data_IF_779355539948
#
_entry.id   IF_779355539948
#
_cell.length_a   1.000
_cell.length_b   1.000
_cell.length_c   1.000
_cell.angle_alpha   90.00
_cell.angle_beta   90.00
_cell.angle_gamma   90.00
#
_symmetry.space_group_name_H-M   'P 1'
#
loop_
_entity.id
_entity.type
_entity.pdbx_description
1 polymer ?
#
# COMPACT_ATOMS: atom_id res chain seq x y z
N UNK A 1 -17.00 -6.95 30.63
CA UNK A 1 -17.95 -6.03 30.75
C UNK A 1 -19.32 -7.60 30.69
N UNK A 2 -20.82 -6.64 31.00
CA UNK A 2 -21.58 -7.50 31.58
C UNK A 2 -22.34 -8.23 30.67
N UNK A 3 -22.78 -7.51 29.51
CA UNK A 3 -23.79 -7.77 28.32
C UNK A 3 -22.81 -7.59 27.21
N UNK A 4 -22.46 -8.82 26.83
CA UNK A 4 -22.05 -9.43 25.47
C UNK A 4 -23.02 -9.48 24.01
N UNK A 5 -23.25 -8.95 23.64
CA UNK A 5 -23.71 -9.40 22.22
C UNK A 5 -22.42 -9.95 20.63
N UNK A 6 -23.15 -10.99 20.50
CA UNK A 6 -22.25 -11.97 19.33
C UNK A 6 -23.09 -11.82 18.18
N UNK A 7 -22.18 -11.06 17.02
CA UNK A 7 -22.86 -10.66 16.03
C UNK A 7 -22.01 -11.64 14.56
N UNK A 8 -22.80 -12.90 14.32
CA UNK A 8 -21.92 -13.29 13.06
C UNK A 8 -22.53 -12.76 11.65
N UNK A 9 -21.50 -12.67 11.29
CA UNK A 9 -21.08 -12.20 9.77
C UNK A 9 -21.71 -13.47 8.96
N UNK A 10 -22.78 -13.75 7.96
CA UNK A 10 -23.03 -14.82 6.81
C UNK A 10 -22.31 -14.29 5.69
N UNK A 11 -22.05 -13.44 5.21
CA UNK A 11 -21.43 -13.29 3.72
C UNK A 11 -19.74 -13.47 3.98
N UNK A 12 -19.41 -13.63 2.51
CA UNK A 12 -17.85 -13.32 2.28
C UNK A 12 -17.79 -15.55 2.42
N UNK A 13 -18.53 -16.18 1.77
CA UNK A 13 -18.14 -17.10 2.44
C UNK A 13 -18.18 -18.13 4.16
N UNK A 14 -18.58 -17.28 4.69
CA UNK A 14 -18.46 -17.70 6.00
C UNK A 14 -20.11 -18.52 6.38
N UNK A 15 -21.07 -18.18 6.14
CA UNK A 15 -22.42 -18.83 5.83
C UNK A 15 -22.16 -20.32 4.80
N UNK A 16 -21.40 -20.18 3.54
CA UNK A 16 -21.66 -20.77 3.26
C UNK A 16 -20.93 -22.42 3.33
N UNK A 17 -19.37 -21.79 4.13
CA UNK A 17 -18.61 -23.03 4.64
C UNK A 17 -18.50 -23.41 6.45
N UNK A 18 -19.38 -22.63 6.86
CA UNK A 18 -19.51 -23.19 8.66
C UNK A 18 -20.95 -23.01 8.86
N UNK A 19 -21.14 -23.71 9.98
CA UNK A 19 -22.65 -23.71 10.32
C UNK A 19 -23.18 -22.88 11.24
N UNK A 20 -23.77 -21.70 10.88
CA UNK A 20 -24.00 -20.52 11.74
C UNK A 20 -24.62 -21.11 12.90
N UNK A 21 -25.75 -22.09 12.91
CA UNK A 21 -26.80 -22.31 14.11
C UNK A 21 -25.77 -23.15 15.14
N UNK A 22 -24.66 -23.54 15.18
CA UNK A 22 -23.45 -24.03 15.66
C UNK A 22 -22.85 -23.07 16.16
N UNK A 23 -22.08 -21.89 15.24
CA UNK A 23 -21.58 -20.93 15.69
C UNK A 23 -22.15 -19.94 16.94
N UNK A 24 -23.63 -19.88 17.05
CA UNK A 24 -24.66 -19.63 17.90
C UNK A 24 -24.57 -20.05 18.95
N UNK A 25 -24.27 -21.17 19.02
CA UNK A 25 -24.67 -22.10 19.92
C UNK A 25 -23.52 -21.86 21.01
N UNK A 26 -22.14 -21.93 20.15
CA UNK A 26 -21.05 -22.19 21.15
C UNK A 26 -20.73 -19.95 21.63
N UNK A 27 -21.52 -19.59 21.58
CA UNK A 27 -21.86 -18.20 21.62
C UNK A 27 -22.21 -17.91 22.76
N UNK A 28 -23.32 -18.61 22.98
CA UNK A 28 -24.63 -19.06 23.88
C UNK A 28 -23.41 -20.03 25.21
N UNK A 29 -23.20 -20.72 25.17
CA UNK A 29 -22.51 -21.36 26.19
C UNK A 29 -21.53 -20.60 26.96
N UNK A 30 -20.90 -20.01 25.63
CA UNK A 30 -19.57 -19.08 26.75
C UNK A 30 -19.89 -18.37 27.47
N UNK A 31 -21.31 -17.63 27.37
CA UNK A 31 -22.15 -16.38 28.19
C UNK A 31 -22.17 -15.46 27.31
N UNK A 32 -22.73 -15.26 26.09
CA UNK A 32 -22.95 -14.28 25.11
C UNK A 32 -24.11 -13.83 25.74
N UNK A 33 -24.87 -12.97 26.16
CA UNK A 33 -26.05 -11.97 26.21
C UNK A 33 -27.26 -12.21 25.44
N UNK A 34 -26.59 -11.75 24.18
CA UNK A 34 -27.43 -11.90 22.98
C UNK A 34 -26.51 -12.69 21.93
N UNK A 35 -27.33 -13.40 20.60
CA UNK A 35 -26.54 -13.57 19.44
C UNK A 35 -27.50 -13.49 18.15
N UNK A 36 -26.66 -12.88 17.24
CA UNK A 36 -27.24 -12.51 15.85
C UNK A 36 -26.80 -12.63 14.68
N UNK A 37 -27.04 -13.26 14.13
CA UNK A 37 -26.34 -13.82 12.42
C UNK A 37 -27.05 -13.17 11.24
N UNK A 38 -26.23 -12.47 10.41
CA UNK A 38 -27.14 -11.23 9.38
C UNK A 38 -25.70 -11.37 8.40
N UNK A 39 -26.11 -11.34 6.84
CA UNK A 39 -25.31 -10.87 5.83
C UNK A 39 -24.49 -9.40 5.78
N UNK A 40 -24.07 -9.06 5.29
CA UNK A 40 -23.16 -7.95 5.27
C UNK A 40 -23.17 -7.25 6.55
N UNK A 41 -22.85 -7.50 7.45
CA UNK A 41 -22.84 -6.68 8.70
C UNK A 41 -22.07 -5.66 8.42
N UNK A 42 -21.33 -5.30 7.65
CA UNK A 42 -20.60 -4.22 6.82
C UNK A 42 -21.34 -3.36 6.45
N UNK A 43 -22.12 -3.50 5.95
CA UNK A 43 -22.90 -2.37 5.18
C UNK A 43 -23.93 -0.88 5.69
N UNK A 44 -23.96 -0.58 5.11
CA UNK A 44 -25.01 0.72 6.35
C UNK A 44 -26.27 0.43 7.05
N UNK A 45 -26.92 -0.61 6.25
CA UNK A 45 -27.91 -1.42 7.31
C UNK A 45 -27.63 -2.53 8.29
N UNK A 46 -26.41 -3.68 7.86
CA UNK A 46 -25.50 -3.89 8.79
C UNK A 46 -25.70 -3.22 9.94
N UNK A 47 -24.70 -2.20 9.94
CA UNK A 47 -24.18 -1.24 11.05
C UNK A 47 -25.59 -1.09 11.76
N UNK A 48 -26.61 -0.37 10.96
CA UNK A 48 -27.48 0.19 11.41
C UNK A 48 -28.14 -1.12 12.08
N UNK A 49 -28.13 -2.44 12.00
CA UNK A 49 -29.33 -3.08 12.74
C UNK A 49 -28.04 -3.78 14.10
N UNK A 50 -26.62 -3.21 14.00
CA UNK A 50 -26.16 -3.53 14.66
C UNK A 50 -26.19 -2.78 16.26
N UNK A 51 -26.23 -1.84 16.05
CA UNK A 51 -26.72 -0.31 16.35
C UNK A 51 -28.01 -0.56 17.21
N UNK A 52 -29.00 -0.57 16.54
CA UNK A 52 -30.24 -1.11 17.02
C UNK A 52 -30.21 -2.36 18.02
N UNK A 53 -29.69 -3.30 17.73
CA UNK A 53 -29.56 -4.26 19.32
C UNK A 53 -28.72 -3.91 20.03
N UNK A 54 -27.83 -3.71 20.11
CA UNK A 54 -27.04 -2.97 21.35
C UNK A 54 -28.17 -2.03 21.75
N UNK A 55 -28.71 -1.05 21.19
CA UNK A 55 -29.60 -0.40 22.00
C UNK A 55 -30.67 -0.68 22.77
N UNK A 56 -30.98 -1.93 21.94
CA UNK A 56 -32.51 -2.62 22.69
C UNK A 56 -32.06 -3.62 23.70
N UNK A 57 -31.31 -4.55 23.65
CA UNK A 57 -30.64 -5.41 24.41
C UNK A 57 -29.76 -4.23 25.62
N UNK A 58 -29.17 -3.66 25.26
CA UNK A 58 -28.42 -2.85 26.20
C UNK A 58 -27.12 -3.16 25.99
N UNK A 59 -26.35 -3.76 25.21
CA UNK A 59 -25.21 -4.03 25.66
C UNK A 59 -24.00 -3.32 25.38
N UNK A 60 -23.10 -3.83 26.18
CA UNK A 60 -21.78 -3.23 26.30
C UNK A 60 -20.38 -3.41 26.25
N UNK A 61 -20.55 -4.71 25.27
CA UNK A 61 -19.68 -5.22 24.62
C UNK A 61 -20.50 -6.43 23.17
N UNK A 62 -19.24 -5.82 22.45
CA UNK A 62 -19.81 -6.65 21.08
C UNK A 62 -18.72 -7.33 20.60
N UNK A 63 -18.82 -8.70 20.11
CA UNK A 63 -17.84 -9.26 19.29
C UNK A 63 -18.72 -9.54 17.56
N UNK A 64 -17.87 -9.22 16.51
CA UNK A 64 -17.95 -9.11 15.39
C UNK A 64 -17.32 -10.45 14.55
N UNK A 65 -18.03 -11.77 14.64
CA UNK A 65 -17.32 -12.50 13.71
C UNK A 65 -17.94 -12.38 12.47
N UNK A 66 -16.86 -12.09 11.65
CA UNK A 66 -16.77 -11.26 10.31
C UNK A 66 -15.60 -11.85 9.92
N UNK A 67 -15.20 -10.10 9.18
CA UNK A 67 -13.97 -9.98 8.38
C UNK A 67 -12.77 -9.52 9.48
N UNK A 68 -11.28 -9.52 8.94
CA UNK A 68 -10.13 -9.11 9.94
C UNK A 68 -10.16 -7.62 10.58
N UNK A 69 -10.49 -7.55 11.42
CA UNK A 69 -10.09 -5.87 12.62
C UNK A 69 -9.10 -5.02 11.79
N UNK A 70 -8.30 -5.53 10.72
CA UNK A 70 -7.62 -4.68 9.62
C UNK A 70 -8.38 -4.00 8.92
N UNK A 71 -9.45 -4.52 8.48
CA UNK A 71 -10.31 -3.69 7.60
C UNK A 71 -11.84 -3.05 8.74
N UNK A 72 -12.48 -2.61 8.47
CA UNK A 72 -13.97 -1.59 8.09
C UNK A 72 -13.80 -1.77 10.06
N UNK A 73 -12.74 -0.83 10.21
CA UNK A 73 -12.44 -0.62 12.01
C UNK A 73 -12.90 0.50 12.11
N UNK A 74 -13.67 1.90 10.93
CA UNK A 74 -14.46 2.93 11.36
C UNK A 74 -15.82 2.43 11.15
N UNK A 75 -16.13 1.11 10.31
CA UNK A 75 -17.45 0.82 10.51
C UNK A 75 -17.65 0.57 11.93
N UNK A 76 -17.09 -0.58 12.23
CA UNK A 76 -17.51 -1.46 13.39
C UNK A 76 -16.67 -0.59 14.61
N UNK A 77 -17.40 0.90 14.96
CA UNK A 77 -16.70 1.72 15.90
C UNK A 77 -18.03 2.27 16.51
N UNK A 78 -17.95 1.72 17.71
CA UNK A 78 -19.63 2.27 18.34
C UNK A 78 -19.27 2.83 19.64
N UNK A 79 -19.75 3.90 19.72
CA UNK A 79 -19.56 4.43 21.26
C UNK A 79 -19.96 4.07 22.42
N UNK A 80 -18.96 4.11 23.14
CA UNK A 80 -19.01 3.78 24.63
C UNK A 80 -18.90 1.98 24.57
N UNK A 81 -18.88 0.97 23.40
CA UNK A 81 -19.37 0.07 23.63
C UNK A 81 -17.58 -0.69 23.19
N UNK A 82 -17.22 -2.03 24.36
CA UNK A 82 -16.24 -2.32 23.86
C UNK A 82 -16.77 -3.96 22.73
N UNK A 83 -15.74 -3.40 21.38
CA UNK A 83 -15.63 -4.16 20.14
C UNK A 83 -14.73 -5.11 20.41
N UNK A 84 -15.51 -6.25 20.12
CA UNK A 84 -13.88 -7.68 19.44
C UNK A 84 -14.23 -7.78 18.21
N UNK A 85 -13.41 -7.75 17.69
CA UNK A 85 -13.31 -8.26 15.75
C UNK A 85 -12.59 -9.58 15.64
N UNK A 86 -13.62 -10.50 15.30
CA UNK A 86 -12.91 -11.74 15.37
C UNK A 86 -13.23 -12.48 14.33
N UNK A 87 -12.17 -12.27 13.24
CA UNK A 87 -11.55 -12.81 12.27
C UNK A 87 -12.21 -14.02 11.62
N UNK A 88 -13.43 -14.75 11.30
CA UNK A 88 -13.65 -15.91 11.04
C UNK A 88 -13.32 -15.59 9.73
N UNK A 89 -13.75 -14.73 8.57
CA UNK A 89 -13.09 -14.82 7.38
C UNK A 89 -11.91 -14.74 6.73
N UNK A 90 -10.87 -14.21 7.40
CA UNK A 90 -9.37 -14.48 7.26
C UNK A 90 -8.48 -15.61 8.16
N UNK A 91 -9.21 -15.66 9.50
CA UNK A 91 -8.66 -16.27 10.31
C UNK A 91 -9.22 -17.76 10.03
N UNK A 92 -10.00 -18.38 9.56
CA UNK A 92 -11.00 -19.53 9.22
C UNK A 92 -10.50 -19.98 8.02
N UNK A 93 -12.13 -19.12 7.24
CA UNK A 93 -12.68 -19.27 6.05
C UNK A 93 -11.76 -19.54 4.48
N UNK A 94 -10.60 -18.28 5.03
CA UNK A 94 -10.50 -17.96 3.49
C UNK A 94 -8.48 -18.15 3.74
N UNK A 95 -7.97 -19.27 4.81
CA UNK A 95 -6.69 -19.19 5.11
C UNK A 95 -6.78 -21.07 5.36
N UNK A 96 -7.75 -21.32 5.11
CA UNK A 96 -7.89 -22.99 5.45
C UNK A 96 -8.48 -23.72 4.90
N UNK A 97 -7.46 -24.60 3.93
CA UNK A 97 -8.45 -25.70 2.78
C UNK A 97 -7.78 -26.77 3.29
N UNK A 98 -8.68 -28.17 2.45
CA UNK A 98 -7.91 -29.10 3.11
C UNK A 98 -6.61 -29.30 1.37
N UNK A 99 -5.90 -29.85 1.27
CA UNK A 99 -5.00 -29.88 0.17
C UNK A 99 -4.58 -31.38 0.07
N UNK A 100 -4.77 -32.26 -0.86
CA UNK A 100 -4.26 -33.24 -1.27
C UNK A 100 -3.15 -33.33 -1.40
N UNK A 101 -2.57 -34.66 -1.93
CA UNK A 101 -0.94 -35.13 -1.99
C UNK A 101 -0.40 -34.45 -3.15
N UNK A 102 -1.49 -34.08 -4.20
CA UNK A 102 -1.00 -33.51 -5.78
C UNK A 102 -0.75 -31.95 -5.44
N UNK A 103 -1.46 -31.28 -4.24
CA UNK A 103 -0.97 -29.95 -3.93
C UNK A 103 -2.71 -28.84 -4.23
N UNK A 104 -3.49 -30.16 -4.39
CA UNK A 104 -5.04 -29.86 -5.32
C UNK A 104 -5.91 -29.67 -3.67
N UNK A 105 -6.53 -28.82 -4.11
CA UNK A 105 -7.72 -27.98 -3.05
C UNK A 105 -8.93 -29.35 -2.77
N UNK A 106 -9.12 -29.95 -1.84
CA UNK A 106 -10.29 -30.98 -1.37
C UNK A 106 -11.56 -30.31 -1.09
N UNK A 107 -12.41 -30.87 -1.60
CA UNK A 107 -14.13 -30.53 -0.60
C UNK A 107 -13.52 -30.75 0.80
N UNK A 108 -14.56 -30.06 1.60
CA UNK A 108 -14.31 -29.73 3.14
C UNK A 108 -14.96 -31.10 3.74
N UNK A 109 -15.79 -31.95 3.10
CA UNK A 109 -15.91 -33.41 3.63
C UNK A 109 -14.99 -33.81 3.11
N UNK A 110 -13.79 -33.64 2.93
CA UNK A 110 -12.47 -34.50 2.73
C UNK A 110 -12.00 -34.97 4.61
N UNK A 111 -11.71 -36.31 4.40
CA UNK A 111 -11.15 -36.41 6.35
C UNK A 111 -9.80 -35.75 6.67
N UNK A 112 -9.87 -35.16 7.42
CA UNK A 112 -8.33 -34.42 7.50
C UNK A 112 -7.41 -35.30 8.35
N UNK A 113 -7.92 -36.26 9.23
CA UNK A 113 -7.80 -36.84 10.63
C UNK A 113 -8.09 -38.43 10.70
N UNK A 114 -8.20 -39.87 10.80
CA UNK A 114 -9.17 -40.68 10.97
C UNK A 114 -10.60 -40.61 11.54
N UNK A 115 -11.89 -40.41 11.24
CA UNK A 115 -12.56 -39.96 11.77
C UNK A 115 -12.85 -38.63 11.80
N UNK A 116 -12.64 -37.77 11.58
CA UNK A 116 -12.77 -36.61 11.68
C UNK A 116 -12.73 -35.43 10.12
N UNK A 117 -14.29 -35.44 9.36
CA UNK A 117 -13.61 -34.16 8.35
C UNK A 117 -13.28 -32.96 8.87
N UNK A 118 -12.19 -32.47 7.58
CA UNK A 118 -11.85 -31.03 7.61
C UNK A 118 -12.73 -30.16 8.16
N UNK A 119 -14.37 -30.34 7.87
CA UNK A 119 -15.28 -29.19 8.04
C UNK A 119 -15.69 -29.14 9.72
N UNK A 120 -15.16 -30.46 10.15
CA UNK A 120 -15.73 -30.57 11.82
C UNK A 120 -14.52 -29.41 12.48
N UNK A 121 -13.23 -29.99 11.84
CA UNK A 121 -11.56 -29.19 12.25
C UNK A 121 -12.04 -27.44 11.93
N UNK A 122 -12.61 -27.64 10.76
CA UNK A 122 -12.79 -25.88 10.69
C UNK A 122 -14.29 -25.08 11.36
N UNK A 123 -14.90 -26.28 11.62
CA UNK A 123 -16.45 -25.78 12.71
C UNK A 123 -15.57 -25.22 13.93
N UNK A 124 -14.61 -26.58 14.49
CA UNK A 124 -14.09 -26.00 16.13
C UNK A 124 -12.94 -24.81 16.08
N UNK A 125 -12.57 -24.67 15.12
CA UNK A 125 -12.06 -23.54 15.28
C UNK A 125 -12.77 -22.25 15.40
N UNK A 126 -13.55 -22.14 14.20
CA UNK A 126 -14.37 -21.36 13.93
C UNK A 126 -14.84 -20.84 15.65
N UNK A 127 -15.54 -21.81 16.34
CA UNK A 127 -16.15 -21.85 17.54
C UNK A 127 -14.89 -21.25 18.46
N UNK A 128 -13.79 -21.56 18.58
CA UNK A 128 -13.11 -21.64 19.38
C UNK A 128 -12.63 -19.93 19.11
N UNK A 129 -12.15 -19.34 18.06
CA UNK A 129 -12.46 -18.16 17.68
C UNK A 129 -13.39 -16.96 18.68
N UNK A 130 -14.89 -17.66 18.49
CA UNK A 130 -15.92 -17.21 19.38
C UNK A 130 -16.10 -17.48 20.90
N UNK A 131 -15.80 -18.38 21.25
CA UNK A 131 -15.43 -18.44 22.53
C UNK A 131 -14.42 -17.63 23.41
N UNK A 132 -13.20 -17.44 22.90
CA UNK A 132 -12.23 -16.72 22.84
C UNK A 132 -12.36 -15.52 22.76
N UNK A 133 -13.49 -14.78 22.03
CA UNK A 133 -13.62 -13.35 22.09
C UNK A 133 -14.50 -12.95 22.93
N UNK A 134 -15.42 -14.04 23.37
CA UNK A 134 -16.37 -13.87 24.34
C UNK A 134 -16.04 -14.01 25.55
N UNK A 135 -14.54 -14.64 25.82
CA UNK A 135 -14.28 -14.87 27.28
C UNK A 135 -12.87 -13.87 26.98
N UNK A 136 -12.16 -13.32 26.32
CA UNK A 136 -11.64 -11.58 26.21
C UNK A 136 -12.37 -10.58 26.78
N UNK A 137 -14.02 -10.30 26.00
CA UNK A 137 -15.02 -9.35 26.73
C UNK A 137 -15.38 -9.74 27.92
N UNK A 138 -15.55 -10.55 28.42
CA UNK A 138 -15.75 -10.94 29.95
C UNK A 138 -14.74 -10.21 31.19
N UNK A 139 -13.35 -10.27 30.55
CA UNK A 139 -12.57 -9.97 31.23
C UNK A 139 -11.84 -8.14 30.57
N UNK A 140 -12.82 -7.42 29.65
CA UNK A 140 -12.37 -6.97 29.14
C UNK A 140 -13.01 -5.69 30.15
N UNK A 141 -11.48 -4.88 30.30
CA UNK A 141 -11.85 -3.05 30.96
C UNK A 141 -11.55 -2.18 29.78
N UNK A 142 -12.40 -1.00 29.91
CA UNK A 142 -12.40 -0.14 28.44
C UNK A 142 -10.93 0.72 29.05
N UNK A 143 -10.26 0.57 27.73
CA UNK A 143 -9.22 1.35 28.46
C UNK A 143 -9.26 2.85 28.57
N UNK A 144 -9.01 3.69 28.96
CA UNK A 144 -8.70 4.74 29.17
C UNK A 144 -7.51 5.60 28.24
N UNK A 145 -7.85 6.59 27.43
CA UNK A 145 -7.29 7.16 26.22
C UNK A 145 -6.17 8.00 26.87
N UNK A 146 -5.14 7.69 26.31
CA UNK A 146 -3.35 8.42 26.50
C UNK A 146 -4.01 9.48 26.27
N UNK A 147 -3.88 10.42 27.35
CA UNK A 147 -3.48 11.83 26.67
C UNK A 147 -2.60 12.87 27.41
N UNK A 148 -1.45 12.99 26.19
CA UNK A 148 -0.17 13.70 26.73
C UNK A 148 -0.32 14.55 26.96
N UNK A 149 0.31 14.50 28.27
CA UNK A 149 1.28 16.09 28.68
C UNK A 149 1.18 16.95 27.94
N UNK A 150 2.22 17.05 26.58
CA UNK A 150 2.96 17.48 25.83
C UNK A 150 1.74 17.81 24.95
N UNK A 151 1.85 19.47 23.97
CA UNK A 151 0.92 19.79 22.91
C UNK A 151 1.51 19.04 21.79
N UNK A 152 0.32 18.03 21.07
CA UNK A 152 0.34 17.73 20.03
C UNK A 152 0.79 18.36 18.91
N UNK A 153 2.04 17.94 18.20
CA UNK A 153 3.00 18.52 16.94
C UNK A 153 1.19 18.33 15.70
N UNK A 154 1.28 19.33 15.23
CA UNK A 154 0.39 19.12 13.91
C UNK A 154 1.34 19.28 12.76
N UNK A 155 2.49 20.09 12.56
CA UNK A 155 3.44 19.43 11.85
C UNK A 155 3.88 18.23 11.03
N UNK A 156 3.80 18.22 9.45
CA UNK A 156 3.94 16.77 9.19
C UNK A 156 5.49 17.38 8.29
N UNK A 157 5.97 15.92 8.51
CA UNK A 157 7.31 15.13 7.62
C UNK A 157 7.05 14.44 6.67
N UNK A 158 7.88 14.99 5.52
CA UNK A 158 7.82 14.92 4.01
C UNK A 158 8.88 14.31 3.98
N UNK A 159 9.05 12.68 4.08
CA UNK A 159 10.90 12.34 3.31
C UNK A 159 10.70 11.82 1.70
N UNK A 160 11.78 12.82 1.37
CA UNK A 160 11.62 12.42 -0.42
C UNK A 160 10.74 14.15 -1.41
N UNK A 161 11.77 14.70 -1.63
CA UNK A 161 11.59 15.56 -2.57
C UNK A 161 11.54 15.24 -4.13
N UNK A 162 10.96 13.81 -4.49
CA UNK A 162 10.34 13.97 -5.89
C UNK A 162 9.14 14.72 -5.56
N UNK A 163 8.30 14.16 -7.04
CA UNK A 163 7.14 14.53 -7.70
C UNK A 163 5.93 14.34 -5.88
N UNK A 164 6.07 12.98 -5.98
CA UNK A 164 5.01 13.04 -4.75
C UNK A 164 5.45 13.81 -3.69
N UNK A 165 6.43 13.71 -3.00
CA UNK A 165 6.66 14.72 -1.79
C UNK A 165 6.32 16.25 -2.12
N UNK A 166 6.85 16.35 -2.83
CA UNK A 166 6.64 17.77 -3.37
C UNK A 166 5.11 18.35 -3.67
N UNK A 167 4.30 18.07 -4.30
CA UNK A 167 2.76 17.58 -4.02
C UNK A 167 2.23 17.10 -2.90
N UNK A 168 2.85 16.47 -2.17
CA UNK A 168 2.27 16.16 -0.72
C UNK A 168 2.86 17.50 0.08
N UNK A 169 4.03 18.25 0.38
CA UNK A 169 4.15 19.44 0.70
C UNK A 169 3.59 20.60 0.57
N UNK A 170 2.93 20.87 -0.45
CA UNK A 170 2.28 22.08 -1.32
C UNK A 170 0.63 21.53 -0.47
N UNK A 171 0.47 20.13 -0.47
CA UNK A 171 -1.16 20.34 -0.02
C UNK A 171 -1.19 20.03 1.07
N UNK A 172 -0.36 19.80 1.73
CA UNK A 172 -0.04 20.12 3.61
C UNK A 172 -0.18 21.55 3.84
N UNK A 173 0.36 22.44 3.34
CA UNK A 173 0.99 23.36 3.18
C UNK A 173 -0.26 24.56 3.25
N UNK A 174 -1.30 24.25 1.85
CA UNK A 174 -2.56 25.05 1.56
C UNK A 174 -3.67 24.57 2.76
N UNK A 175 -3.36 23.03 3.56
CA UNK A 175 -4.59 23.07 4.16
C UNK A 175 -4.32 23.86 5.48
N UNK A 176 -3.04 24.31 6.00
CA UNK A 176 -2.68 25.12 6.90
C UNK A 176 -1.53 24.66 7.97
N UNK A 177 -0.95 23.52 7.48
CA UNK A 177 0.27 23.19 8.53
C UNK A 177 1.48 23.21 7.70
N UNK A 178 2.28 23.45 9.05
CA UNK A 178 3.83 23.42 8.67
C UNK A 178 3.82 22.01 8.00
N UNK A 179 5.39 22.36 7.24
CA UNK A 179 6.18 21.23 6.78
C UNK A 179 7.59 21.24 6.72
N UNK A 180 8.25 20.10 6.94
CA UNK A 180 9.16 20.12 6.93
C UNK A 180 9.24 18.65 5.86
N UNK A 181 9.97 19.38 4.55
CA UNK A 181 10.58 18.52 3.37
C UNK A 181 12.12 17.90 3.80
N UNK A 182 12.21 16.54 3.58
CA UNK A 182 13.43 16.22 4.02
C UNK A 182 14.33 15.20 2.05
N UNK A 183 14.88 16.02 2.10
CA UNK A 183 15.69 15.57 0.72
C UNK A 183 17.43 15.23 0.76
N UNK A 184 17.68 14.04 0.49
CA UNK A 184 18.30 13.03 0.69
C UNK A 184 19.57 13.89 -0.43
N UNK A 185 19.27 14.19 -1.89
CA UNK A 185 20.05 15.00 -2.82
C UNK A 185 20.41 16.38 -2.56
N UNK A 186 21.20 16.92 -3.30
CA UNK A 186 21.26 18.41 -3.48
C UNK A 186 19.90 19.25 -3.74
N UNK A 187 19.22 18.82 -5.05
CA UNK A 187 18.20 19.52 -5.53
C UNK A 187 16.91 18.37 -5.37
N UNK A 188 15.99 18.99 -5.62
CA UNK A 188 14.70 18.58 -5.47
C UNK A 188 14.19 18.28 -6.77
N UNK A 189 13.36 17.23 -7.01
CA UNK A 189 12.41 16.85 -8.10
C UNK A 189 12.53 15.53 -8.58
N UNK A 190 13.72 14.68 -7.54
CA UNK A 190 13.51 13.15 -7.69
C UNK A 190 14.19 12.39 -9.45
N UNK A 191 13.74 11.45 -9.64
CA UNK A 191 13.87 11.21 -10.92
C UNK A 191 13.10 12.16 -12.26
N UNK A 192 11.93 12.37 -12.04
CA UNK A 192 10.98 13.09 -12.58
C UNK A 192 12.19 14.12 -13.27
N UNK A 193 12.73 15.32 -12.32
CA UNK A 193 13.81 15.95 -12.69
C UNK A 193 14.56 15.66 -13.94
N UNK A 194 15.31 14.39 -14.01
CA UNK A 194 15.89 13.68 -14.93
C UNK A 194 15.20 13.40 -16.05
N UNK A 195 14.22 13.83 -16.54
CA UNK A 195 13.50 12.80 -17.38
C UNK A 195 13.56 13.72 -18.03
N UNK A 196 13.87 13.87 -20.09
CA UNK A 196 13.75 14.84 -21.06
C UNK A 196 12.24 15.31 -20.67
N UNK A 197 10.99 14.54 -20.90
CA UNK A 197 9.91 14.63 -20.73
C UNK A 197 8.88 14.36 -20.03
N UNK A 198 7.69 14.15 -20.01
CA UNK A 198 6.87 12.80 -19.68
C UNK A 198 5.61 12.52 -20.43
N UNK A 199 4.70 11.68 -20.29
CA UNK A 199 3.56 11.84 -21.46
C UNK A 199 2.91 12.51 -20.84
N UNK A 200 1.60 13.32 -21.89
CA UNK A 200 0.58 13.69 -21.34
C UNK A 200 -0.37 13.06 -20.52
N UNK A 201 -0.81 14.17 -19.54
CA UNK A 201 -1.88 13.01 -18.79
C UNK A 201 -3.23 13.45 -18.85
N UNK A 202 -3.49 14.33 -19.69
CA UNK A 202 -4.85 14.82 -20.49
C UNK A 202 -5.49 14.47 -21.64
N UNK A 203 -6.39 14.31 -21.93
CA UNK A 203 -7.23 13.78 -22.97
C UNK A 203 -6.52 14.87 -24.15
N UNK A 204 -6.47 13.97 -25.34
CA UNK A 204 -6.31 12.99 -25.74
C UNK A 204 -5.33 12.06 -25.95
N UNK A 205 -4.01 12.35 -24.89
CA UNK A 205 -2.92 11.59 -24.56
C UNK A 205 -1.78 11.84 -25.26
N UNK A 206 -2.33 12.70 -26.51
CA UNK A 206 -1.17 12.13 -27.61
C UNK A 206 0.60 12.56 -27.59
N UNK A 207 0.60 13.82 -26.29
CA UNK A 207 1.75 14.46 -26.58
C UNK A 207 2.48 14.21 -25.55
N UNK A 208 4.13 14.61 -25.70
CA UNK A 208 5.49 14.65 -25.04
C UNK A 208 5.18 15.92 -24.08
N UNK A 209 5.12 16.19 -23.30
CA UNK A 209 5.32 17.10 -22.35
C UNK A 209 6.11 17.61 -21.26
N UNK A 210 7.45 19.21 -21.08
CA UNK A 210 8.18 18.99 -20.30
C UNK A 210 7.50 18.49 -18.82
N UNK A 211 9.13 18.16 -18.09
CA UNK A 211 8.54 17.86 -16.96
C UNK A 211 7.95 18.54 -16.05
N UNK A 212 6.59 18.06 -15.18
CA UNK A 212 6.11 19.17 -14.31
C UNK A 212 6.66 19.80 -12.86
N UNK A 213 7.75 18.74 -13.03
CA UNK A 213 8.83 18.87 -11.87
C UNK A 213 9.01 20.70 -11.38
N UNK A 214 9.33 21.24 -12.32
CA UNK A 214 10.02 22.82 -12.20
C UNK A 214 9.01 23.59 -11.45
N UNK A 215 7.54 23.73 -11.58
CA UNK A 215 6.72 24.40 -11.44
C UNK A 215 6.34 24.20 -9.84
N UNK A 216 6.61 22.35 -9.59
CA UNK A 216 6.43 21.78 -7.68
C UNK A 216 7.88 22.41 -7.16
N UNK A 217 9.01 22.55 -7.80
CA UNK A 217 9.72 22.75 -6.85
C UNK A 217 9.81 24.30 -6.26
N UNK A 218 9.39 25.00 -7.68
CA UNK A 218 8.96 26.50 -7.18
C UNK A 218 8.24 26.96 -6.04
N UNK A 219 7.10 26.35 -5.78
CA UNK A 219 6.02 26.58 -5.36
C UNK A 219 6.66 26.22 -3.73
N UNK A 220 7.37 24.80 -3.93
CA UNK A 220 7.91 24.44 -2.61
C UNK A 220 8.51 25.58 -1.88
N UNK A 221 9.03 25.89 -2.70
CA UNK A 221 10.83 26.33 -2.08
C UNK A 221 10.38 28.29 -1.75
N UNK A 222 9.25 28.48 -2.46
CA UNK A 222 8.60 29.93 -1.92
C UNK A 222 7.44 29.94 -1.27
N UNK A 223 7.35 28.64 -0.40
CA UNK A 223 6.33 28.56 0.53
C UNK A 223 6.89 28.89 2.15
N UNK A 224 6.50 29.55 2.79
CA UNK A 224 6.59 30.26 4.13
C UNK A 224 6.58 29.18 4.87
N UNK A 225 5.65 28.43 5.19
CA UNK A 225 5.11 27.11 5.79
C UNK A 225 5.90 25.79 5.54
N UNK A 226 6.90 25.82 4.60
CA UNK A 226 7.96 24.62 4.12
C UNK A 226 8.92 24.89 4.26
N UNK A 227 9.85 24.35 4.95
CA UNK A 227 10.64 24.03 5.34
C UNK A 227 11.63 23.19 5.05
N UNK A 228 12.56 22.75 3.91
CA UNK A 228 13.01 22.52 2.91
C UNK A 228 14.96 22.25 3.67
N UNK A 229 15.03 21.00 3.35
CA UNK A 229 16.36 20.37 4.04
C UNK A 229 16.79 19.15 2.90
N UNK A 230 17.74 20.14 2.11
CA UNK A 230 18.61 19.02 0.81
C UNK A 230 20.22 18.91 1.37
N UNK A 231 20.43 17.64 1.07
CA UNK A 231 21.58 16.83 1.24
C UNK A 231 21.65 16.67 2.61
N UNK A 232 19.66 15.81 3.13
CA UNK A 232 19.18 15.63 4.44
C UNK A 232 19.18 14.22 4.64
N UNK A 233 19.13 13.94 5.46
CA UNK A 233 18.50 12.36 5.47
C UNK A 233 17.46 12.41 7.44
N UNK A 234 17.24 11.79 7.03
CA UNK A 234 16.01 10.88 8.31
C UNK A 234 16.86 10.19 9.37
N UNK A 235 17.50 10.54 10.66
CA UNK A 235 18.56 9.53 11.31
C UNK A 235 17.73 8.59 12.01
N UNK A 236 16.23 8.71 12.55
CA UNK A 236 15.73 8.08 13.12
C UNK A 236 14.33 8.70 13.63
N UNK A 237 13.15 8.17 13.96
CA UNK A 237 11.91 8.71 14.28
C UNK A 237 11.92 7.72 15.22
N UNK A 238 10.91 8.51 16.56
CA UNK A 238 11.23 7.82 17.89
C UNK A 238 9.24 8.86 18.13
N UNK A 239 8.77 7.91 19.38
CA UNK A 239 7.32 8.13 19.41
C UNK A 239 6.35 8.27 19.23
N UNK A 240 5.21 8.41 18.64
CA UNK A 240 4.04 7.83 18.54
C UNK A 240 3.06 9.33 17.37
N UNK A 241 2.18 8.75 16.68
CA UNK A 241 1.29 9.86 16.09
C UNK A 241 1.17 10.69 17.03
N UNK A 242 1.53 12.56 16.30
CA UNK A 242 1.11 13.23 17.03
C UNK A 242 2.59 14.10 18.27
N UNK A 243 3.50 13.08 18.59
CA UNK A 243 4.66 13.33 19.31
C UNK A 243 5.39 12.53 18.41
N UNK A 244 6.04 12.65 17.52
CA UNK A 244 6.95 12.27 16.48
C UNK A 244 8.15 12.67 17.19
N UNK A 245 9.50 12.43 17.77
CA UNK A 245 10.71 12.88 17.76
C UNK A 245 11.64 12.36 16.65
N UNK A 246 12.47 13.57 16.10
CA UNK A 246 12.36 12.85 14.35
C UNK A 246 13.81 13.41 14.74
N UNK A 247 14.65 13.18 14.41
CA UNK A 247 16.36 13.61 14.15
C UNK A 247 16.62 13.58 12.53
N UNK A 248 17.02 15.10 12.13
CA UNK A 248 17.57 14.82 10.56
C UNK A 248 19.04 15.44 10.82
N UNK A 249 19.86 14.57 10.04
CA UNK A 249 20.82 14.55 9.45
C UNK A 249 20.71 15.65 8.61
N UNK A 250 21.79 16.78 8.64
CA UNK A 250 21.90 17.89 7.50
C UNK A 250 23.78 18.22 7.48
N UNK A 251 24.63 17.20 6.89
CA UNK A 251 26.05 17.63 6.36
C UNK A 251 26.39 16.93 7.71
N UNK A 252 26.54 16.02 8.30
CA UNK A 252 27.09 15.38 9.04
C UNK A 252 26.06 15.98 10.93
N UNK A 253 25.66 17.19 10.86
CA UNK A 253 25.27 17.75 12.13
C UNK A 253 23.82 17.07 12.37
N UNK A 254 23.03 16.34 13.27
CA UNK A 254 21.57 16.42 13.78
C UNK A 254 21.00 17.53 14.19
N UNK A 255 19.84 18.01 14.05
CA UNK A 255 18.85 18.97 14.59
C UNK A 255 17.64 18.02 14.67
N UNK A 256 17.21 18.40 15.67
CA UNK A 256 15.73 17.23 16.59
C UNK A 256 14.57 18.54 16.10
N UNK A 257 13.90 17.60 15.44
CA UNK A 257 12.74 18.06 15.42
C UNK A 257 10.64 17.56 15.85
N UNK A 258 10.07 18.07 16.38
CA UNK A 258 8.74 17.79 16.75
C UNK A 258 7.95 17.65 15.41
N UNK A 259 7.41 16.35 15.11
CA UNK A 259 6.63 16.15 14.24
C UNK A 259 5.59 15.30 14.70
N UNK A 260 4.15 15.32 14.09
CA UNK A 260 2.69 15.27 14.03
C UNK A 260 2.61 13.55 13.17
N UNK A 261 2.62 14.49 11.77
CA UNK A 261 2.47 12.86 10.94
C UNK A 261 3.96 13.07 9.87
N UNK A 262 3.91 11.73 9.40
CA UNK A 262 5.26 11.58 8.32
C UNK A 262 4.09 10.66 6.84
N UNK A 263 5.15 11.66 5.88
CA UNK A 263 4.55 10.91 4.57
C UNK A 263 5.82 10.57 4.16
N UNK A 264 6.09 9.20 3.70
CA UNK A 264 7.25 8.69 3.07
C UNK A 264 7.21 8.53 1.64
N UNK A 265 7.54 9.55 0.72
CA UNK A 265 7.73 9.48 -0.62
C UNK A 265 8.91 9.80 -1.25
N UNK A 266 10.29 8.42 -0.23
CA UNK A 266 11.21 8.57 -1.09
C UNK A 266 11.55 7.94 -2.39
N UNK A 267 10.64 7.39 -2.97
CA UNK A 267 10.53 7.08 -4.61
C UNK A 267 10.99 5.67 -5.08
N UNK A 268 11.56 5.37 -5.77
CA UNK A 268 12.09 4.15 -6.27
C UNK A 268 13.84 3.99 -6.33
N UNK A 269 13.81 2.73 -6.76
CA UNK A 269 15.39 2.68 -7.15
C UNK A 269 15.31 2.26 -8.98
N UNK A 270 15.98 2.15 -9.84
CA UNK A 270 15.91 1.38 -11.16
C UNK A 270 16.27 -0.35 -10.74
N UNK A 271 15.74 -1.02 -11.22
CA UNK A 271 16.48 -2.59 -11.25
C UNK A 271 17.43 -2.65 -11.93
N UNK A 272 18.34 -3.63 -11.12
CA UNK A 272 20.22 -3.67 -11.11
C UNK A 272 20.19 -4.78 -12.40
N UNK A 273 20.31 -3.50 -13.42
CA UNK A 273 20.30 -4.20 -14.92
C UNK A 273 21.94 -5.06 -14.62
N UNK A 274 22.98 -5.17 -13.90
CA UNK A 274 23.84 -6.22 -14.07
C UNK A 274 23.32 -7.73 -14.05
N UNK A 275 22.34 -7.97 -13.26
CA UNK A 275 21.83 -8.81 -13.35
C UNK A 275 20.96 -9.88 -14.66
N UNK A 276 21.11 -9.01 -16.14
CA UNK A 276 20.83 -8.74 -17.24
C UNK A 276 21.84 -9.35 -18.22
N UNK A 277 22.24 -10.25 -17.84
CA UNK A 277 23.62 -10.69 -18.94
C UNK A 277 23.31 -10.89 -19.60
N UNK A 278 22.93 -12.01 -19.94
CA UNK A 278 21.96 -13.14 -21.14
C UNK A 278 21.16 -11.11 -22.01
N UNK A 279 21.15 -10.45 -21.68
CA UNK A 279 20.55 -9.42 -22.57
C UNK A 279 21.11 -8.50 -22.84
N UNK A 280 22.71 -8.69 -22.72
CA UNK A 280 24.21 -8.26 -23.41
C UNK A 280 24.16 -6.99 -22.42
N UNK A 281 23.68 -6.04 -21.33
CA UNK A 281 24.22 -5.53 -20.60
C UNK A 281 25.29 -5.86 -19.86
N UNK A 282 26.36 -4.63 -19.58
CA UNK A 282 27.65 -4.47 -19.44
C UNK A 282 28.31 -4.86 -20.47
N UNK A 283 28.08 -6.00 -21.46
CA UNK A 283 28.74 -6.69 -22.45
C UNK A 283 28.95 -6.08 -23.60
N UNK A 284 27.63 -5.71 -24.10
CA UNK A 284 27.24 -4.63 -25.30
C UNK A 284 27.18 -3.38 -25.29
N UNK A 285 28.15 -2.49 -25.59
CA UNK A 285 28.28 -0.91 -25.41
C UNK A 285 26.81 -0.42 -25.70
N UNK A 286 26.09 -0.93 -26.86
CA UNK A 286 24.85 -0.18 -26.75
C UNK A 286 23.38 -0.83 -26.26
N UNK A 287 23.44 -1.39 -25.45
CA UNK A 287 22.57 -1.74 -24.58
C UNK A 287 22.89 -1.31 -23.41
N UNK A 288 21.61 -0.08 -23.37
CA UNK A 288 21.31 0.52 -22.40
C UNK A 288 20.05 0.48 -21.69
N UNK A 289 19.72 1.02 -20.54
CA UNK A 289 18.45 0.73 -19.60
C UNK A 289 17.62 2.58 -20.22
N UNK A 290 16.30 1.68 -19.88
CA UNK A 290 15.75 2.95 -20.29
C UNK A 290 16.21 4.08 -19.06
N UNK A 291 16.60 4.15 -18.26
CA UNK A 291 16.91 5.36 -17.33
C UNK A 291 18.27 5.84 -17.76
N UNK A 292 19.23 5.07 -18.15
CA UNK A 292 20.17 5.90 -19.24
C UNK A 292 19.60 6.51 -20.21
N UNK A 293 18.82 5.88 -21.01
CA UNK A 293 18.51 6.28 -22.40
C UNK A 293 17.56 7.90 -22.20
N UNK A 294 17.16 8.03 -20.87
CA UNK A 294 16.23 9.55 -20.95
C UNK A 294 17.41 10.16 -20.23
N UNK A 295 18.51 10.09 -19.82
CA UNK A 295 19.63 11.19 -19.64
C UNK A 295 20.26 11.19 -20.64
N UNK A 296 20.61 10.43 -21.78
CA UNK A 296 20.91 10.23 -23.17
C UNK A 296 19.93 11.37 -23.39
N UNK A 297 19.08 10.83 -23.76
CA UNK A 297 17.94 11.98 -24.13
C UNK A 297 17.97 13.56 -23.67
N UNK A 298 17.82 14.20 -22.30
CA UNK A 298 17.63 15.12 -21.35
C UNK A 298 19.10 15.66 -22.24
N UNK A 299 20.27 15.16 -22.47
CA UNK A 299 21.80 16.00 -22.88
C UNK A 299 21.75 15.63 -24.22
N UNK A 300 20.61 15.45 -25.04
CA UNK A 300 20.37 16.26 -26.24
C UNK A 300 21.23 14.83 -27.18
N UNK A 301 21.83 13.84 -26.45
CA UNK A 301 23.02 12.99 -26.92
C UNK A 301 22.13 11.46 -27.31
N UNK A 302 21.25 11.43 -28.30
CA UNK A 302 20.70 10.51 -28.60
C UNK A 302 21.46 9.68 -29.85
N UNK A 303 22.45 9.47 -29.33
CA UNK A 303 23.80 8.59 -30.30
C UNK A 303 23.93 6.93 -30.03
N UNK A 304 24.50 6.43 -30.78
CA UNK A 304 25.34 4.96 -30.23
C UNK A 304 26.06 4.69 -29.44
N UNK A 305 26.15 4.96 -27.84
CA UNK A 305 27.46 4.84 -27.18
C UNK A 305 28.97 3.87 -27.68
N UNK A 306 28.77 3.04 -28.40
CA UNK A 306 29.93 2.37 -29.18
C UNK A 306 30.90 3.43 -30.08
N UNK A 307 30.23 4.25 -30.88
CA UNK A 307 30.57 4.61 -32.04
C UNK A 307 30.42 6.15 -32.45
N UNK A 308 29.44 6.72 -31.18
CA UNK A 308 28.86 8.32 -31.40
C UNK A 308 28.12 8.57 -32.58
N UNK A 309 27.75 6.98 -33.11
CA UNK A 309 26.77 7.50 -34.66
C UNK A 309 25.02 7.83 -34.68
N UNK A 310 24.72 8.33 -35.24
CA UNK A 310 22.70 8.60 -35.14
C UNK A 310 22.70 7.15 -34.78
N UNK A 311 21.58 7.10 -33.82
CA UNK A 311 20.62 5.90 -33.48
C UNK A 311 19.56 5.87 -34.94
N UNK A 312 19.77 5.02 -35.72
CA UNK A 312 19.16 4.63 -36.88
C UNK A 312 17.88 3.66 -36.69
N UNK A 313 18.09 2.50 -35.87
CA UNK A 313 17.38 1.78 -35.51
C UNK A 313 17.32 1.56 -33.47
N UNK A 314 16.47 1.03 -32.88
CA UNK A 314 16.32 0.94 -31.59
C UNK A 314 15.41 0.03 -30.87
N UNK A 315 15.62 -1.26 -30.54
CA UNK A 315 15.04 -1.98 -29.91
C UNK A 315 14.80 -2.30 -28.10
N UNK A 316 13.47 -1.81 -28.26
CA UNK A 316 12.78 -1.86 -26.66
C UNK A 316 12.61 -3.21 -26.07
N UNK A 317 13.03 -3.81 -25.27
CA UNK A 317 12.57 -4.86 -24.75
C UNK A 317 12.32 -4.81 -23.25
N UNK A 318 10.58 -4.96 -23.32
CA UNK A 318 9.46 -4.57 -22.47
C UNK A 318 9.93 -5.87 -21.41
N UNK A 319 9.47 -5.36 -19.99
CA UNK A 319 9.70 -6.25 -18.97
C UNK A 319 11.06 -6.91 -18.45
N UNK A 320 12.07 -6.17 -19.45
CA UNK A 320 13.75 -6.90 -18.26
C UNK A 320 13.82 -6.73 -16.99
N UNK A 321 14.14 -7.80 -16.39
CA UNK A 321 13.75 -7.94 -15.00
C UNK A 321 13.03 -7.88 -14.05
N UNK A 322 11.44 -7.68 -15.07
CA UNK A 322 10.08 -8.07 -14.59
C UNK A 322 8.88 -8.55 -15.07
N UNK A 323 7.94 -8.86 -13.95
CA UNK A 323 7.12 -10.19 -14.64
C UNK A 323 8.00 -11.58 -14.56
N UNK A 324 8.67 -12.15 -13.55
CA UNK A 324 10.19 -13.14 -14.13
C UNK A 324 10.33 -13.32 -12.66
N UNK A 325 10.09 -14.75 -12.46
CA UNK A 325 10.44 -15.65 -11.82
C UNK A 325 11.76 -15.82 -10.66
N UNK A 326 12.68 -15.49 -11.86
CA UNK A 326 13.92 -15.23 -11.41
C UNK A 326 14.42 -14.05 -10.81
N UNK A 327 13.37 -12.85 -11.22
CA UNK A 327 13.98 -11.64 -10.84
C UNK A 327 12.59 -10.99 -10.20
N UNK A 328 11.81 -10.28 -10.59
CA UNK A 328 10.40 -9.55 -10.00
C UNK A 328 10.01 -10.15 -10.43
N UNK A 329 8.57 -10.64 -9.71
CA UNK A 329 7.09 -11.13 -10.23
C UNK A 329 6.49 -10.43 -10.74
N UNK A 330 6.20 -9.10 -10.35
CA UNK A 330 5.92 -8.12 -10.60
C UNK A 330 5.62 -6.69 -11.73
N UNK A 331 4.67 -6.61 -11.98
CA UNK A 331 5.04 -5.27 -13.16
C UNK A 331 5.73 -4.37 -12.50
N UNK A 332 6.37 -3.69 -13.44
CA UNK A 332 7.11 -1.65 -12.57
C UNK A 332 5.82 -0.91 -13.20
N UNK A 333 4.47 -1.32 -14.07
CA UNK A 333 3.28 -0.03 -14.10
C UNK A 333 3.97 0.87 -15.07
N UNK A 334 5.24 1.34 -15.24
CA UNK A 334 5.66 2.46 -15.91
C UNK A 334 6.58 2.02 -17.51
N UNK A 335 6.95 0.96 -17.49
CA UNK A 335 8.12 0.73 -18.32
C UNK A 335 7.22 0.72 -19.96
N UNK A 336 6.18 0.85 -19.43
CA UNK A 336 5.45 0.85 -21.58
C UNK A 336 5.12 1.62 -21.78
N UNK A 337 4.88 2.87 -21.07
CA UNK A 337 4.32 4.19 -21.46
C UNK A 337 5.74 4.82 -21.59
N UNK A 338 7.15 4.54 -20.80
CA UNK A 338 8.21 4.77 -21.11
C UNK A 338 8.98 4.67 -22.61
N UNK A 339 8.87 3.29 -22.97
CA UNK A 339 8.97 3.00 -24.23
C UNK A 339 8.46 3.64 -25.27
N UNK A 340 7.41 3.57 -25.21
CA UNK A 340 6.42 4.36 -26.13
C UNK A 340 7.11 5.63 -26.24
N UNK A 341 7.14 6.58 -24.98
CA UNK A 341 7.71 7.85 -25.32
C UNK A 341 9.00 7.89 -25.53
N UNK A 342 9.93 7.15 -25.21
CA UNK A 342 10.94 7.29 -25.88
C UNK A 342 11.21 6.65 -27.20
N UNK A 343 10.62 5.92 -27.69
CA UNK A 343 10.31 5.43 -29.02
C UNK A 343 10.30 6.48 -29.98
N UNK A 344 9.08 7.91 -29.75
CA UNK A 344 8.82 8.51 -29.94
C UNK A 344 10.38 9.51 -29.79
N UNK A 345 10.98 10.27 -29.10
CA UNK A 345 12.06 10.96 -29.30
C UNK A 345 13.07 10.48 -30.37
N UNK A 346 12.88 9.24 -30.59
CA UNK A 346 13.68 8.61 -31.97
C UNK A 346 12.84 8.94 -32.79
N UNK A 347 12.16 8.98 -33.62
CA UNK A 347 11.03 9.58 -34.37
C UNK A 347 10.99 10.85 -34.70
N UNK A 348 11.08 11.44 -33.80
CA UNK A 348 11.09 12.87 -33.63
C UNK A 348 12.37 13.81 -34.03
N UNK A 349 13.39 12.71 -33.51
CA UNK A 349 15.11 13.20 -34.18
C UNK A 349 15.55 12.63 -35.29
N UNK A 350 15.03 11.99 -35.37
CA UNK A 350 14.82 11.14 -37.24
C UNK A 350 13.38 10.48 -37.60
N UNK A 351 12.86 11.07 -38.70
CA UNK A 351 11.69 10.43 -38.98
C UNK A 351 11.83 9.25 -39.85
N UNK A 352 12.67 8.83 -40.74
CA UNK A 352 13.52 7.44 -40.72
C UNK A 352 13.72 6.34 -39.48
N UNK A 353 14.03 6.79 -38.85
CA UNK A 353 14.74 5.63 -37.89
C UNK A 353 13.80 4.93 -37.17
N UNK A 354 14.14 3.78 -37.02
CA UNK A 354 12.92 2.57 -36.58
C UNK A 354 13.25 1.74 -34.96
N UNK A 355 11.56 2.29 -34.35
CA UNK A 355 11.91 1.96 -33.21
C UNK A 355 10.89 0.46 -32.99
N UNK A 356 11.82 -0.28 -32.88
CA UNK A 356 11.08 -1.69 -32.22
C UNK A 356 10.88 -1.87 -30.43
N UNK A 357 9.51 -2.97 -30.41
CA UNK A 357 8.84 -2.88 -29.01
C UNK A 357 8.80 -4.37 -28.69
N UNK A 358 9.44 -4.92 -27.79
CA UNK A 358 8.95 -6.32 -27.87
C UNK A 358 8.58 -6.48 -26.38
N UNK A 359 7.22 -6.66 -26.84
CA UNK A 359 6.24 -7.08 -25.61
C UNK A 359 5.39 -8.04 -25.69
N UNK A 360 5.21 -8.76 -24.36
CA UNK A 360 4.02 -9.34 -23.81
C UNK A 360 2.47 -8.71 -24.00
N UNK A 361 2.51 -7.86 -23.03
CA UNK A 361 1.10 -7.22 -22.88
C UNK A 361 1.94 -5.51 -23.17
N UNK A 362 1.22 -4.58 -23.67
CA UNK A 362 0.75 -3.59 -23.50
C UNK A 362 0.17 -2.61 -22.74
N UNK A 363 0.76 -2.05 -21.45
CA UNK A 363 -0.12 -1.76 -20.58
C UNK A 363 0.21 0.07 -20.70
N UNK A 364 -0.96 0.89 -21.10
CA UNK A 364 -1.18 2.58 -21.50
C UNK A 364 -1.90 3.17 -20.52
#
# INVERSE_FOLDING_TARGET
>A
MEKIGVFICTSCDIGNRLDIAELENAAREQGAAAVYSKEFLCSKEGRAFIEEKIQQDGLDAVSICACSSRVNYDVFNFENVAVDRTSLREGVVWSRFPVGEEGNILEDTAEYVEGVSFKDELMALAKDYIRMSVAKLQSYKMPEPFKPEEEISKTILVIGGGVAGLTAAIEAANAGYEVVLVEKEKELGGFVAKMKAHCEVNHPYKNIVPPVVGELISQVENNEKIKVYKGATVASISGMPGLFNVKINVGGKEEEVKIGSVVLAAGFKPYDASKLTDLGYGNIKNVVTNVQFEQMAKEGKLIRPSDGAPIKSVLFIQCAGQRDENHLPYCSGYCCLASLKQAKYIREADPEAKAFIIYDHMRT
#
